data_IF_724835326579
#
_entry.id   IF_724835326579
#
_cell.length_a   1.000
_cell.length_b   1.000
_cell.length_c   1.000
_cell.angle_alpha   90.00
_cell.angle_beta   90.00
_cell.angle_gamma   90.00
#
_symmetry.space_group_name_H-M   'P 1'
#
loop_
_entity.id
_entity.type
_entity.pdbx_description
1 polymer ?
#
# COMPACT_ATOMS: atom_id res chain seq x y z
N UNK A 1 27.26 13.62 6.65
CA UNK A 1 26.29 12.54 5.85
C UNK A 1 26.35 11.87 7.17
N UNK A 2 25.54 11.54 8.25
CA UNK A 2 25.42 10.70 9.17
C UNK A 2 24.28 9.60 8.49
N UNK A 3 24.72 8.56 8.70
CA UNK A 3 24.20 7.32 7.78
C UNK A 3 23.26 6.76 8.67
N UNK A 4 21.83 6.61 8.47
CA UNK A 4 20.82 6.15 8.70
C UNK A 4 21.18 5.23 9.19
N UNK A 5 20.82 4.62 10.15
CA UNK A 5 21.15 3.65 10.78
C UNK A 5 20.13 2.52 9.99
N UNK A 6 20.86 1.72 9.44
CA UNK A 6 19.96 0.20 8.76
C UNK A 6 19.10 -0.30 9.81
N UNK A 7 17.60 -0.21 9.94
CA UNK A 7 16.76 -0.77 10.67
C UNK A 7 16.59 -2.58 10.46
N UNK A 8 17.10 -3.46 11.17
CA UNK A 8 16.46 -4.92 10.78
C UNK A 8 15.49 -5.20 10.40
N UNK A 9 15.49 -6.01 9.22
CA UNK A 9 14.25 -6.43 8.68
C UNK A 9 13.16 -6.70 10.10
N UNK A 10 12.08 -6.73 9.16
CA UNK A 10 10.73 -7.35 10.11
C UNK A 10 10.73 -8.96 10.51
N UNK A 11 10.90 -8.70 11.52
CA UNK A 11 10.64 -10.03 12.31
C UNK A 11 9.07 -11.29 12.01
N UNK A 12 9.35 -12.46 10.72
CA UNK A 12 8.30 -12.65 10.47
C UNK A 12 7.77 -13.54 11.56
N UNK A 13 6.10 -12.96 11.94
CA UNK A 13 5.37 -13.94 13.01
C UNK A 13 5.16 -15.09 11.89
N UNK A 14 5.18 -16.24 13.17
CA UNK A 14 5.16 -17.99 12.62
C UNK A 14 3.54 -17.96 12.56
N UNK A 15 2.39 -17.28 12.74
CA UNK A 15 1.13 -17.28 13.27
C UNK A 15 0.40 -16.01 12.82
N UNK A 16 -0.02 -15.33 11.72
CA UNK A 16 -0.33 -14.12 11.50
C UNK A 16 -1.52 -13.22 12.88
N UNK A 17 -1.05 -12.79 13.15
CA UNK A 17 -1.39 -11.66 14.26
C UNK A 17 -2.81 -11.47 14.20
N UNK A 18 -3.28 -10.50 13.00
CA UNK A 18 -4.43 -9.74 13.08
C UNK A 18 -5.73 -11.50 12.23
N UNK A 19 -5.32 -11.98 11.57
CA UNK A 19 -6.09 -12.97 10.67
C UNK A 19 -6.55 -13.75 11.14
N UNK A 20 -8.00 -13.79 11.14
CA UNK A 20 -9.08 -14.64 11.85
C UNK A 20 -9.86 -13.96 12.99
N UNK A 21 -9.72 -13.01 13.55
CA UNK A 21 -9.49 -12.27 15.00
C UNK A 21 -10.27 -11.10 14.78
N UNK A 22 -11.00 -10.80 16.11
CA UNK A 22 -11.57 -9.22 15.90
C UNK A 22 -10.82 -8.71 16.07
N UNK A 23 -10.75 -7.40 15.47
CA UNK A 23 -9.67 -6.23 15.50
C UNK A 23 -9.83 -4.89 15.38
N UNK A 24 -10.64 -4.27 16.23
CA UNK A 24 -10.76 -3.06 16.02
C UNK A 24 -9.78 -2.09 14.94
N UNK A 25 -10.42 -0.93 14.03
CA UNK A 25 -9.94 -0.69 13.36
C UNK A 25 -9.22 0.85 13.80
N UNK A 26 -7.80 1.23 13.44
CA UNK A 26 -6.70 2.33 13.84
C UNK A 26 -7.68 3.27 13.59
N UNK A 27 -7.31 4.34 14.92
CA UNK A 27 -7.31 6.04 14.27
C UNK A 27 -7.35 6.25 13.63
N UNK A 28 -5.84 5.83 13.41
CA UNK A 28 -4.59 6.88 12.22
C UNK A 28 -3.77 6.09 11.31
N UNK A 29 -3.19 6.36 10.55
CA UNK A 29 -2.41 5.58 9.76
C UNK A 29 -1.11 5.67 10.89
N UNK A 30 -0.58 6.17 11.87
CA UNK A 30 0.65 6.07 12.48
C UNK A 30 0.69 5.07 13.75
N UNK A 31 -0.99 5.22 13.89
CA UNK A 31 -1.12 3.51 14.85
C UNK A 31 -1.60 2.40 14.14
N UNK A 32 -1.84 2.56 13.00
CA UNK A 32 -1.64 1.24 12.43
C UNK A 32 -0.33 0.10 12.41
N UNK A 33 -0.64 -1.05 13.09
CA UNK A 33 0.13 -2.15 12.84
C UNK A 33 0.31 -2.92 11.33
N UNK A 34 1.43 -2.72 10.69
CA UNK A 34 1.38 -3.70 9.42
C UNK A 34 1.55 -5.17 10.44
N UNK A 35 1.87 -6.37 10.41
CA UNK A 35 2.04 -7.99 10.31
C UNK A 35 2.26 -8.60 9.14
N UNK A 36 3.60 -9.72 9.50
CA UNK A 36 4.30 -10.35 8.16
C UNK A 36 4.40 -11.37 8.43
N UNK A 37 4.32 -12.20 7.47
CA UNK A 37 4.69 -13.74 7.78
C UNK A 37 5.38 -14.27 6.65
N UNK A 38 5.93 -15.38 7.00
CA UNK A 38 7.04 -15.76 5.67
C UNK A 38 6.68 -15.95 4.84
N UNK A 39 7.86 -15.54 3.41
CA UNK A 39 7.28 -15.80 2.75
C UNK A 39 7.51 -17.61 2.43
N UNK A 40 6.32 -18.08 1.55
CA UNK A 40 6.08 -19.62 1.53
C UNK A 40 6.77 -20.17 0.77
N UNK A 41 7.60 -19.05 -0.84
CA UNK A 41 8.26 -19.61 -1.85
C UNK A 41 9.63 -18.79 -1.84
N UNK A 42 10.34 -19.39 -0.89
CA UNK A 42 11.74 -18.39 -0.92
C UNK A 42 12.38 -18.49 -1.91
N UNK A 43 13.19 -17.24 -2.51
CA UNK A 43 14.40 -17.54 -3.75
C UNK A 43 13.15 -17.64 -5.35
N UNK A 44 12.31 -17.75 -5.00
CA UNK A 44 11.67 -17.49 -6.00
C UNK A 44 10.89 -15.95 -6.52
N UNK A 45 11.52 -15.28 -7.55
CA UNK A 45 10.89 -13.68 -7.65
C UNK A 45 9.49 -14.27 -8.37
N UNK A 46 8.41 -13.53 -7.82
CA UNK A 46 7.10 -13.60 -8.24
C UNK A 46 6.63 -12.32 -7.48
N UNK A 47 5.43 -12.21 -8.56
CA UNK A 47 4.96 -10.51 -8.33
C UNK A 47 3.45 -10.90 -7.49
N UNK A 48 3.43 -9.79 -6.49
CA UNK A 48 1.81 -10.03 -5.57
C UNK A 48 1.13 -8.86 -5.96
N UNK A 49 0.08 -8.71 -6.46
CA UNK A 49 -0.92 -7.51 -6.40
C UNK A 49 -1.65 -6.89 -5.52
N UNK A 50 -1.89 -6.12 -4.68
CA UNK A 50 -3.30 -5.83 -4.15
C UNK A 50 -4.29 -4.91 -4.97
N UNK A 51 -5.28 -5.32 -5.09
CA UNK A 51 -6.09 -4.39 -5.64
C UNK A 51 -6.72 -4.05 -4.24
N UNK A 52 -7.30 -2.07 -3.90
CA UNK A 52 -8.27 -1.38 -2.59
C UNK A 52 -8.71 -0.53 -3.09
N UNK A 53 -10.04 -1.09 -3.88
CA UNK A 53 -11.12 -0.46 -4.18
C UNK A 53 -11.75 0.79 -3.43
N UNK A 54 -11.45 0.37 -2.34
CA UNK A 54 -12.68 0.59 -1.07
C UNK A 54 -11.68 1.94 -0.41
N UNK A 55 -10.82 2.80 -1.07
CA UNK A 55 -9.80 3.23 -0.26
C UNK A 55 -10.34 4.90 -0.10
N UNK A 56 -10.23 5.51 1.20
CA UNK A 56 -10.46 7.02 1.40
C UNK A 56 -9.78 7.60 2.22
N UNK A 57 -9.73 8.70 2.38
CA UNK A 57 -9.07 9.86 3.05
C UNK A 57 -10.08 11.26 2.88
N UNK A 58 -9.29 11.93 3.76
CA UNK A 58 -9.70 13.36 4.09
C UNK A 58 -8.97 14.51 3.39
N UNK A 59 -9.80 15.09 1.98
CA UNK A 59 -9.37 16.23 1.85
C UNK A 59 -8.99 17.26 2.47
N UNK A 60 -7.04 17.66 3.12
CA UNK A 60 -6.68 19.02 4.16
C UNK A 60 -7.20 20.00 4.22
N UNK A 61 -8.06 20.45 2.80
CA UNK A 61 -8.10 22.11 2.60
C UNK A 61 -9.79 22.33 3.03
N UNK A 62 -10.53 20.95 2.72
CA UNK A 62 -12.01 20.81 3.27
C UNK A 62 -12.76 19.95 3.86
N UNK A 63 -11.88 19.03 4.06
CA UNK A 63 -12.86 17.92 4.89
C UNK A 63 -12.87 17.07 4.20
N UNK A 64 -13.42 17.19 3.07
CA UNK A 64 -14.33 16.47 2.35
C UNK A 64 -13.44 15.32 1.92
N UNK A 65 -14.21 13.70 1.94
CA UNK A 65 -13.58 12.49 1.55
C UNK A 65 -13.48 12.36 0.05
N UNK A 66 -12.17 11.96 0.23
CA UNK A 66 -11.78 11.45 -1.48
C UNK A 66 -11.45 10.13 -1.31
N UNK A 67 -11.99 9.79 -2.72
CA UNK A 67 -11.84 8.21 -2.78
C UNK A 67 -10.77 7.55 -3.93
N UNK A 68 -10.57 6.99 -3.84
CA UNK A 68 -9.42 6.07 -4.60
C UNK A 68 -9.54 4.14 -4.74
N UNK A 69 -8.82 4.26 -5.95
CA UNK A 69 -8.72 2.55 -5.98
C UNK A 69 -6.81 2.44 -5.93
N UNK A 70 -6.37 1.87 -4.86
CA UNK A 70 -5.29 1.62 -4.93
C UNK A 70 -4.49 0.64 -5.62
N UNK A 71 -3.95 0.12 -6.59
CA UNK A 71 -3.08 -0.69 -6.79
C UNK A 71 -1.61 -1.09 -6.31
N UNK A 72 -1.24 -1.81 -5.20
CA UNK A 72 -0.30 -2.04 -4.96
C UNK A 72 0.57 -3.44 -5.57
N UNK A 73 1.64 -3.31 -6.36
CA UNK A 73 2.33 -4.31 -6.38
C UNK A 73 4.01 -4.64 -5.77
N UNK A 74 3.82 -5.84 -5.92
CA UNK A 74 5.47 -6.01 -5.02
C UNK A 74 6.37 -7.21 -5.48
N UNK A 75 7.31 -7.59 -5.29
CA UNK A 75 8.09 -8.48 -5.32
C UNK A 75 8.56 -9.00 -3.71
N UNK A 76 8.02 -10.28 -2.98
CA UNK A 76 8.34 -10.52 -1.85
C UNK A 76 9.71 -10.70 -1.23
N UNK A 77 10.26 -10.08 -0.24
CA UNK A 77 11.85 -10.59 0.13
C UNK A 77 11.43 -11.69 1.21
N UNK A 78 12.03 -12.14 2.49
CA UNK A 78 12.00 -13.32 3.57
C UNK A 78 10.48 -13.05 3.85
N UNK A 79 9.71 -11.93 3.64
CA UNK A 79 8.13 -12.34 4.41
C UNK A 79 7.33 -11.47 3.13
N UNK A 80 5.44 -11.46 3.47
CA UNK A 80 4.68 -10.99 2.80
C UNK A 80 3.98 -10.36 3.86
N UNK A 81 3.54 -8.93 3.63
CA UNK A 81 2.49 -8.95 4.36
C UNK A 81 1.13 -9.23 4.63
N UNK A 82 0.44 -9.44 5.65
CA UNK A 82 -0.66 -10.06 6.07
C UNK A 82 -1.66 -9.48 5.67
N UNK A 83 -2.91 -10.16 4.89
CA UNK A 83 -4.08 -9.07 4.08
C UNK A 83 -4.77 -8.30 5.04
N UNK A 84 -5.12 -9.03 6.35
CA UNK A 84 -5.91 -8.13 7.08
C UNK A 84 -5.32 -6.53 8.00
N UNK A 85 -4.02 -7.15 8.28
CA UNK A 85 -3.28 -5.74 8.99
C UNK A 85 -3.06 -4.67 7.70
N UNK A 86 -2.80 -5.59 6.34
CA UNK A 86 -3.09 -4.31 5.35
C UNK A 86 -4.23 -3.14 5.15
N UNK A 87 -5.59 -4.30 5.32
CA UNK A 87 -6.96 -3.66 5.47
C UNK A 87 -6.47 -3.04 6.55
N UNK A 88 -6.08 -3.35 7.82
CA UNK A 88 -6.54 -2.17 9.01
C UNK A 88 -5.86 -0.91 8.69
N UNK A 89 -4.47 -1.07 7.97
CA UNK A 89 -3.84 0.64 7.58
C UNK A 89 -4.21 1.00 6.79
N UNK A 90 -4.41 0.62 5.54
CA UNK A 90 -5.58 1.15 4.68
C UNK A 90 -6.73 1.83 4.94
N UNK A 91 -7.68 0.79 6.06
CA UNK A 91 -8.80 1.62 6.25
C UNK A 91 -8.73 3.29 7.60
N UNK A 92 -7.35 2.70 8.19
CA UNK A 92 -6.76 4.24 8.71
C UNK A 92 -6.77 5.50 8.45
N UNK A 93 -6.77 5.40 6.96
CA UNK A 93 -7.09 6.66 6.56
C UNK A 93 -8.14 7.75 6.65
N UNK A 94 -9.20 6.86 6.86
CA UNK A 94 -10.99 7.07 6.42
C UNK A 94 -10.60 8.35 7.05
N UNK A 95 -10.34 8.65 7.88
CA UNK A 95 -10.63 10.21 8.67
C UNK A 95 -8.91 10.98 8.69
N UNK A 96 -8.25 10.51 8.12
CA UNK A 96 -6.71 11.32 8.07
C UNK A 96 -6.81 12.53 6.98
N UNK A 97 -6.38 13.26 7.15
CA UNK A 97 -6.09 14.53 5.93
C UNK A 97 -4.78 14.26 5.30
N UNK A 98 -4.89 14.67 4.13
CA UNK A 98 -3.57 14.27 3.55
C UNK A 98 -3.73 14.55 1.76
N UNK A 99 -2.74 15.06 1.10
CA UNK A 99 -2.88 15.49 -0.27
C UNK A 99 -3.04 13.74 -1.20
N UNK A 100 -3.33 13.72 -2.23
CA UNK A 100 -3.33 12.78 -3.25
C UNK A 100 -2.09 11.72 -3.13
N UNK A 101 -1.22 12.99 -3.12
CA UNK A 101 -0.21 12.84 -3.69
C UNK A 101 0.82 12.07 -2.53
N UNK A 102 1.00 12.51 -0.97
CA UNK A 102 1.61 12.24 -0.31
C UNK A 102 0.73 10.85 0.67
N UNK A 103 -0.35 11.00 0.63
CA UNK A 103 -1.02 9.62 0.87
C UNK A 103 -0.69 8.47 0.02
N UNK A 104 -0.56 8.69 -1.54
CA UNK A 104 0.13 7.67 -1.96
C UNK A 104 1.37 6.70 -2.01
N UNK A 105 2.37 8.65 -1.64
CA UNK A 105 3.36 8.05 -1.84
C UNK A 105 3.60 7.57 -0.50
N UNK A 106 2.77 7.95 0.61
CA UNK A 106 3.58 7.69 1.88
C UNK A 106 3.00 6.20 1.92
N UNK A 107 1.94 5.59 2.14
CA UNK A 107 1.69 4.07 1.77
C UNK A 107 2.84 3.53 1.03
N UNK A 108 3.21 3.45 0.00
CA UNK A 108 4.02 3.25 -1.10
C UNK A 108 5.77 2.76 0.07
N UNK A 109 5.96 4.25 0.16
CA UNK A 109 7.47 4.04 0.87
C UNK A 109 7.07 3.41 2.49
N UNK A 110 6.13 3.72 3.09
CA UNK A 110 5.89 2.53 4.38
C UNK A 110 6.29 1.42 4.25
N UNK A 111 5.51 1.22 3.24
CA UNK A 111 4.81 -0.46 2.87
C UNK A 111 6.02 -1.00 2.49
N UNK A 112 7.42 -0.14 1.52
CA UNK A 112 8.74 -0.57 0.91
C UNK A 112 9.67 -0.68 2.57
N UNK A 113 9.94 0.35 3.24
CA UNK A 113 10.92 0.18 4.38
C UNK A 113 10.67 -0.71 5.37
N UNK A 114 8.99 -0.77 5.67
CA UNK A 114 8.91 -2.15 6.98
C UNK A 114 9.00 -3.54 6.32
N UNK A 115 7.98 -3.89 4.91
CA UNK A 115 7.73 -4.81 4.60
C UNK A 115 9.68 -5.51 3.83
N UNK A 116 10.50 -4.82 3.85
CA UNK A 116 11.84 -4.94 2.86
C UNK A 116 11.05 -5.74 1.90
N UNK A 117 10.60 -5.39 0.73
CA UNK A 117 10.23 -6.53 -0.38
C UNK A 117 11.69 -6.15 -1.57
N UNK A 118 11.58 -6.98 -2.21
CA UNK A 118 12.84 -6.31 -3.01
C UNK A 118 12.45 -5.76 -4.07
N UNK A 119 11.20 -5.63 -4.11
CA UNK A 119 10.91 -4.26 -5.38
C UNK A 119 9.48 -4.21 -4.86
N UNK A 120 8.76 -2.71 -5.05
CA UNK A 120 7.37 -2.31 -4.88
C UNK A 120 6.97 -1.22 -5.79
N UNK A 121 6.04 -1.22 -6.24
CA UNK A 121 4.70 0.08 -6.64
C UNK A 121 4.04 0.27 -6.49
N UNK A 122 3.37 1.47 -6.43
CA UNK A 122 1.65 1.86 -6.08
C UNK A 122 1.39 2.85 -7.18
N UNK A 123 -0.14 2.57 -8.06
CA UNK A 123 -0.77 3.35 -8.24
C UNK A 123 -1.99 3.62 -7.58
N UNK A 124 -2.12 4.97 -7.24
CA UNK A 124 -3.29 5.77 -6.44
C UNK A 124 -4.17 6.26 -7.10
N UNK A 125 -5.48 5.63 -8.00
CA UNK A 125 -6.21 6.47 -9.06
C UNK A 125 -7.52 7.05 -7.93
N UNK A 126 -7.24 7.89 -8.43
CA UNK A 126 -8.19 9.31 -7.59
C UNK A 126 -9.59 9.88 -8.29
N UNK A 127 -10.52 9.54 -7.58
CA UNK A 127 -12.12 10.23 -7.90
C UNK A 127 -12.32 11.37 -8.25
N UNK A 128 -12.50 11.84 -9.09
CA UNK A 128 -12.82 12.94 -10.05
C UNK A 128 -12.84 14.05 -8.79
N UNK A 129 -12.18 15.37 -9.29
CA UNK A 129 -12.83 16.86 -8.35
C UNK A 129 -12.63 17.87 -9.28
N UNK A 130 -14.38 18.68 -9.46
CA UNK A 130 -14.29 19.19 -10.73
C UNK A 130 -13.94 18.74 -11.82
N UNK A 131 -14.19 17.55 -12.32
CA UNK A 131 -14.15 16.50 -13.47
C UNK A 131 -12.69 16.29 -13.81
N UNK A 132 -11.74 16.75 -12.63
CA UNK A 132 -10.25 16.20 -13.27
C UNK A 132 -10.13 14.77 -12.07
N UNK A 133 -8.91 13.81 -12.39
CA UNK A 133 -9.08 12.94 -12.03
C UNK A 133 -7.43 13.13 -11.42
N UNK A 134 -6.99 12.79 -10.64
CA UNK A 134 -5.34 12.51 -10.01
C UNK A 134 -4.71 11.56 -10.16
N UNK A 135 -4.18 10.58 -10.80
CA UNK A 135 -3.53 9.81 -11.18
C UNK A 135 -2.18 9.56 -10.07
N UNK A 136 -1.34 8.97 -8.98
CA UNK A 136 -0.57 8.76 -8.53
C UNK A 136 0.39 7.65 -8.78
N UNK A 137 1.98 8.01 -9.00
CA UNK A 137 2.31 6.51 -8.89
C UNK A 137 3.69 6.75 -8.30
N UNK A 138 4.10 5.91 -8.00
CA UNK A 138 5.67 5.33 -7.60
C UNK A 138 6.33 4.50 -7.08
N UNK A 139 7.21 3.98 -7.45
CA UNK A 139 8.00 2.85 -7.31
C UNK A 139 9.66 2.83 -7.09
N UNK A 140 10.04 1.78 -6.34
CA UNK A 140 11.16 1.64 -5.59
C UNK A 140 12.69 1.67 -6.38
N UNK A 141 12.32 1.71 -7.76
CA UNK A 141 13.49 1.39 -8.77
C UNK A 141 12.83 0.35 -10.05
N UNK A 142 13.50 -0.03 -10.69
CA UNK A 142 13.53 -0.81 -11.78
C UNK A 142 12.75 -2.21 -11.04
N UNK A 143 11.84 -2.68 -11.95
CA UNK A 143 11.79 -4.22 -11.75
C UNK A 143 12.76 -5.34 -11.56
N UNK A 144 12.79 -5.80 -11.15
CA UNK A 144 13.86 -7.27 -11.39
C UNK A 144 13.59 -7.82 -12.72
N UNK A 145 14.76 -8.00 -12.94
CA UNK A 145 15.22 -9.01 -14.31
C UNK A 145 14.05 -10.31 -14.73
N UNK A 146 13.17 -10.46 -15.46
CA UNK A 146 12.28 -11.56 -16.01
C UNK A 146 11.31 -11.41 -14.82
N UNK A 147 10.85 -10.72 -13.97
CA UNK A 147 9.58 -10.81 -13.52
C UNK A 147 8.02 -10.01 -14.76
N UNK A 148 7.78 -11.28 -14.29
CA UNK A 148 6.11 -11.31 -15.09
C UNK A 148 5.63 -9.41 -14.41
N UNK A 149 5.34 -8.63 -15.17
CA UNK A 149 4.93 -7.54 -14.96
C UNK A 149 3.65 -6.70 -15.43
N UNK A 150 2.39 -7.15 -15.03
CA UNK A 150 1.09 -7.06 -15.87
C UNK A 150 1.06 -5.44 -15.59
N UNK A 151 0.22 -4.88 -16.33
CA UNK A 151 -0.49 -3.48 -16.67
C UNK A 151 -0.82 -2.87 -15.15
N UNK A 152 -0.52 -2.02 -14.77
CA UNK A 152 -0.88 -1.30 -13.72
C UNK A 152 -2.51 -0.46 -13.32
N UNK A 153 -2.98 -0.49 -14.98
CA UNK A 153 -4.07 0.26 -15.38
C UNK A 153 -5.33 -0.11 -14.08
N UNK A 154 -5.86 0.52 -13.77
CA UNK A 154 -7.24 0.29 -13.08
C UNK A 154 -7.99 0.93 -14.61
N UNK A 155 -9.04 -0.57 -15.06
CA UNK A 155 -10.00 0.54 -16.09
C UNK A 155 -10.76 2.03 -15.35
N UNK A 156 -10.54 3.20 -16.51
CA UNK A 156 -11.21 4.26 -15.74
C UNK A 156 -12.50 4.40 -15.86
N UNK A 157 -12.88 5.02 -14.30
CA UNK A 157 -14.42 5.40 -14.24
C UNK A 157 -14.74 5.99 -15.09
N UNK A 158 -16.12 5.36 -15.84
CA UNK A 158 -16.40 5.20 -17.17
C UNK A 158 -17.77 5.88 -16.36
N UNK A 159 -17.29 7.59 -16.17
CA UNK A 159 -18.36 8.02 -16.15
C UNK A 159 -19.78 8.17 -16.82
N UNK A 160 -20.88 7.56 -16.63
CA UNK A 160 -21.63 7.77 -17.55
C UNK A 160 -21.80 8.18 -19.00
N UNK A 161 -22.05 6.81 -20.00
CA UNK A 161 -22.04 7.42 -21.28
C UNK A 161 -23.65 7.65 -21.08
#
# INVERSE_FOLDING_TARGET
MDSIPEQPAPKPTLAPQFLGKDTPMPTSPEDARLDYVPNPRPGLTYLVRFAAPEFTSLCPVTGQPDFAHLVIDYVPGATIVESKSLKLFLGSFRNHNGFHEDVTVGIGARLFDEMRPQWLRIGGYWYPRGGIPIDVFWQSGAPPEGLWLPDQGVAPYRGRG
#
